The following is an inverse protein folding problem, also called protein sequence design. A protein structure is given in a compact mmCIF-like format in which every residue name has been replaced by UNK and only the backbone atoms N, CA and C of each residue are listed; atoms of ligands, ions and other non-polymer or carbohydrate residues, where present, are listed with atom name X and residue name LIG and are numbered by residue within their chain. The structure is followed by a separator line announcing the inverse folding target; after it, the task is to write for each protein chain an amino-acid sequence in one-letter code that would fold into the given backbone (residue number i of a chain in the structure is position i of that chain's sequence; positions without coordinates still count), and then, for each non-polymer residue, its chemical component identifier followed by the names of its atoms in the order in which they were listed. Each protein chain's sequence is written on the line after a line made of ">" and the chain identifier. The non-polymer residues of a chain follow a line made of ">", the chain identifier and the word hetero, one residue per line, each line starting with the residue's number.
data_IF_230308820346
#
_entry.id   IF_230308820346
#
_cell.length_a   1.000
_cell.length_b   1.000
_cell.length_c   1.000
_cell.angle_alpha   90.00
_cell.angle_beta   90.00
_cell.angle_gamma   90.00
#
_symmetry.space_group_name_H-M   'P 1'
#
loop_
_entity.id
_entity.type
_entity.pdbx_description
1 polymer ?
#
# COMPACT_ATOMS: atom_id res chain seq x y z
N UNK A 1 24.05 14.64 14.65
CA UNK A 1 24.69 15.20 13.14
C UNK A 1 23.69 15.43 12.38
N UNK A 2 23.18 15.96 11.79
CA UNK A 2 22.39 15.89 10.49
C UNK A 2 23.17 15.85 9.34
N UNK A 3 23.43 15.00 9.00
CA UNK A 3 24.13 14.34 7.12
C UNK A 3 23.36 15.14 6.35
N UNK A 4 24.11 15.97 5.85
CA UNK A 4 23.22 16.69 4.57
C UNK A 4 22.37 15.51 3.41
N UNK A 5 21.54 15.50 3.38
CA UNK A 5 20.71 14.31 2.58
C UNK A 5 21.11 14.82 1.18
N UNK A 6 21.47 13.31 0.40
CA UNK A 6 22.18 14.31 -1.22
C UNK A 6 20.68 14.37 -1.33
N UNK A 7 20.38 15.58 -1.81
CA UNK A 7 19.10 15.51 -3.06
C UNK A 7 19.34 13.89 -3.89
N UNK A 8 17.73 13.74 -3.98
CA UNK A 8 17.37 12.54 -4.71
C UNK A 8 17.43 13.21 -6.32
N UNK A 9 18.42 12.46 -7.28
CA UNK A 9 18.13 12.53 -8.69
C UNK A 9 16.76 12.25 -9.52
N UNK A 10 15.66 11.70 -8.73
CA UNK A 10 14.49 11.48 -9.11
C UNK A 10 13.88 12.34 -8.57
N UNK A 11 13.23 13.29 -9.86
CA UNK A 11 12.21 14.31 -9.58
C UNK A 11 11.11 14.18 -10.18
N UNK A 12 9.76 13.29 -9.66
CA UNK A 12 8.66 12.44 -9.72
C UNK A 12 7.87 12.92 -8.92
N UNK A 13 6.76 13.47 -9.09
CA UNK A 13 6.16 13.95 -10.04
C UNK A 13 6.46 15.40 -10.68
N UNK A 14 6.06 15.39 -11.80
CA UNK A 14 5.91 16.89 -12.35
C UNK A 14 5.26 18.28 -11.46
N UNK A 15 4.81 19.13 -11.67
CA UNK A 15 4.19 20.37 -11.19
C UNK A 15 2.88 20.39 -11.43
N UNK A 16 2.55 19.37 -12.59
CA UNK A 16 1.02 18.83 -12.70
C UNK A 16 0.66 17.33 -12.41
N UNK A 17 1.69 16.74 -11.29
CA UNK A 17 0.96 15.41 -10.80
C UNK A 17 1.37 14.29 -12.19
N UNK A 18 2.14 14.55 -12.77
CA UNK A 18 2.95 13.56 -13.92
C UNK A 18 4.15 12.51 -13.46
N UNK A 19 3.53 11.58 -13.45
CA UNK A 19 5.06 10.35 -13.81
C UNK A 19 5.31 10.21 -15.18
N UNK A 20 6.11 10.79 -15.65
CA UNK A 20 6.24 11.25 -17.41
C UNK A 20 4.63 11.11 -18.27
N UNK A 21 3.92 10.11 -18.72
CA UNK A 21 2.89 10.22 -19.28
C UNK A 21 1.64 9.35 -18.50
N UNK A 22 1.80 9.21 -16.92
CA UNK A 22 1.02 8.54 -15.75
C UNK A 22 0.89 9.62 -14.87
N UNK A 23 -0.49 9.21 -14.49
CA UNK A 23 -0.27 10.66 -12.74
C UNK A 23 -1.79 11.23 -14.03
N UNK A 24 -1.56 12.59 -12.86
CA UNK A 24 -2.51 13.73 -13.62
C UNK A 24 -3.74 14.22 -12.63
N UNK A 25 -4.53 14.63 -13.50
CA UNK A 25 -6.03 15.14 -12.70
C UNK A 25 -6.62 14.56 -13.87
N UNK A 26 -7.80 13.86 -13.65
CA UNK A 26 -8.70 12.99 -14.87
C UNK A 26 -9.63 13.18 -13.92
N UNK A 27 -10.58 14.26 -12.80
CA UNK A 27 -11.47 14.58 -12.64
C UNK A 27 -12.36 15.43 -13.05
N UNK A 28 -13.86 15.39 -12.41
CA UNK A 28 -14.68 16.24 -12.77
C UNK A 28 -14.61 17.57 -12.91
N UNK A 29 -14.90 18.86 -12.69
CA UNK A 29 -14.55 20.03 -12.75
C UNK A 29 -14.61 20.44 -10.70
N UNK A 30 -15.96 19.72 -10.73
CA UNK A 30 -16.57 19.75 -9.09
C UNK A 30 -15.38 19.74 -8.09
N UNK A 31 -14.55 18.62 -8.61
CA UNK A 31 -13.09 18.18 -7.31
C UNK A 31 -11.97 18.75 -7.52
N UNK A 32 -11.67 19.92 -8.69
CA UNK A 32 -10.33 20.93 -9.19
C UNK A 32 -9.93 21.87 -7.86
N UNK A 33 -11.35 22.36 -7.64
CA UNK A 33 -11.07 23.48 -6.57
C UNK A 33 -10.64 22.57 -5.35
N UNK A 34 -11.22 21.39 -4.50
CA UNK A 34 -10.39 20.85 -3.16
C UNK A 34 -9.36 19.86 -3.67
N UNK A 35 -9.21 19.89 -4.51
CA UNK A 35 -7.73 19.16 -5.14
C UNK A 35 -6.78 20.15 -4.84
N UNK A 36 -7.00 21.20 -5.07
CA UNK A 36 -6.24 22.31 -5.46
C UNK A 36 -5.75 23.00 -3.78
N UNK A 37 -7.04 23.24 -3.52
CA UNK A 37 -6.56 23.02 -1.84
C UNK A 37 -5.99 22.72 -0.89
N UNK A 38 -6.18 21.10 -1.26
CA UNK A 38 -5.35 19.71 -1.06
C UNK A 38 -3.77 19.82 -0.86
N UNK A 39 -3.66 20.13 -2.62
CA UNK A 39 -2.24 20.57 -2.99
C UNK A 39 -1.32 21.25 -2.17
N UNK A 40 -1.95 22.62 -2.39
CA UNK A 40 -1.82 23.58 -1.56
C UNK A 40 -1.19 23.46 0.03
N UNK A 41 -2.07 23.13 0.62
CA UNK A 41 -1.46 22.41 2.37
C UNK A 41 -0.62 21.24 2.26
N UNK A 42 -0.40 20.66 1.20
CA UNK A 42 0.24 19.56 1.18
C UNK A 42 1.64 19.27 0.84
N UNK A 43 2.03 20.88 -0.14
CA UNK A 43 3.08 21.30 -0.30
C UNK A 43 3.42 22.28 0.72
N UNK A 44 2.88 22.99 1.54
CA UNK A 44 3.02 24.13 2.80
C UNK A 44 3.67 22.98 4.30
N UNK A 45 2.52 22.29 4.27
CA UNK A 45 3.27 21.35 5.70
C UNK A 45 3.95 20.39 5.37
N UNK A 46 4.45 19.65 4.15
CA UNK A 46 5.62 19.35 4.19
C UNK A 46 6.91 19.53 4.20
N UNK A 47 6.86 21.13 3.99
CA UNK A 47 8.18 21.50 4.58
C UNK A 47 8.13 22.64 6.24
N UNK A 48 6.75 22.32 6.14
CA UNK A 48 7.08 22.83 7.38
C UNK A 48 7.53 21.93 9.08
N UNK A 49 8.27 22.55 9.79
CA UNK A 49 8.93 22.07 10.49
C UNK A 49 7.81 21.70 12.07
N UNK A 50 6.83 22.51 12.58
CA UNK A 50 6.14 21.84 13.36
C UNK A 50 5.20 20.98 13.06
N UNK A 51 4.66 20.63 11.88
CA UNK A 51 3.83 19.88 11.21
C UNK A 51 4.74 18.64 11.46
N UNK A 52 5.84 18.57 10.48
CA UNK A 52 7.04 17.43 10.44
C UNK A 52 7.23 16.73 11.76
N UNK A 53 7.77 17.74 12.90
CA UNK A 53 7.79 17.57 14.28
C UNK A 53 6.78 16.48 14.73
N UNK A 54 5.49 17.29 14.85
CA UNK A 54 3.86 16.60 15.49
C UNK A 54 3.85 14.85 13.88
N UNK A 55 4.46 15.24 13.22
CA UNK A 55 4.38 13.63 12.30
C UNK A 55 5.20 12.80 13.12
N UNK A 56 6.45 13.11 12.84
CA UNK A 56 7.11 12.34 13.65
C UNK A 56 7.58 11.76 15.05
N UNK A 57 6.90 12.59 15.81
CA UNK A 57 6.10 12.18 16.87
C UNK A 57 4.75 11.31 17.22
N UNK A 58 3.81 11.42 16.15
CA UNK A 58 3.09 10.20 15.97
C UNK A 58 3.43 8.99 15.57
N UNK A 59 4.65 9.30 14.90
CA UNK A 59 5.11 7.75 13.90
C UNK A 59 5.78 7.08 15.21
N UNK A 60 6.48 7.83 16.21
CA UNK A 60 7.59 7.23 17.29
C UNK A 60 6.18 6.96 18.32
N UNK A 61 5.58 7.37 18.48
CA UNK A 61 5.03 7.28 20.10
C UNK A 61 3.59 6.35 20.11
N UNK A 62 2.90 7.11 19.03
CA UNK A 62 1.67 5.80 18.52
C UNK A 62 1.77 5.15 17.73
N UNK A 63 2.31 4.91 16.32
CA UNK A 63 2.76 4.21 15.41
C UNK A 63 3.55 3.05 16.04
N UNK A 64 4.65 3.29 16.75
CA UNK A 64 5.34 2.33 17.46
C UNK A 64 6.71 2.51 16.40
N UNK A 65 7.03 3.82 15.38
CA UNK A 65 8.44 3.20 14.88
C UNK A 65 9.46 3.48 15.51
N UNK A 66 11.04 3.30 15.12
CA UNK A 66 10.80 2.62 13.71
C UNK A 66 10.49 0.97 13.84
N UNK A 67 10.16 0.34 12.46
CA UNK A 67 9.70 -0.93 12.75
C UNK A 67 10.70 -1.80 12.49
N UNK A 68 11.06 -3.09 12.94
CA UNK A 68 12.16 -3.55 13.21
C UNK A 68 12.84 -4.21 11.25
N UNK A 69 13.63 -4.34 11.14
CA UNK A 69 14.75 -5.19 10.12
C UNK A 69 14.59 -6.36 10.50
N UNK A 70 14.04 -7.49 10.15
CA UNK A 70 14.25 -8.53 10.93
C UNK A 70 15.20 -9.83 9.94
N UNK A 71 15.95 -10.48 10.23
CA UNK A 71 17.09 -11.25 9.50
C UNK A 71 16.15 -12.40 9.67
N UNK A 72 15.28 -13.06 8.83
CA UNK A 72 14.77 -14.49 8.66
C UNK A 72 15.99 -15.62 8.14
N UNK A 73 16.67 -15.97 9.44
CA UNK A 73 17.92 -16.93 9.63
C UNK A 73 17.41 -18.31 9.01
N UNK A 74 16.78 -18.64 9.95
CA UNK A 74 15.91 -19.97 9.44
C UNK A 74 15.41 -20.43 8.24
N UNK A 75 14.61 -19.36 7.48
CA UNK A 75 14.10 -19.62 6.35
C UNK A 75 14.59 -19.25 5.18
N UNK A 76 15.88 -18.01 5.32
CA UNK A 76 16.79 -17.86 4.25
C UNK A 76 17.86 -19.16 4.50
N UNK A 77 18.52 -19.76 4.92
CA UNK A 77 19.17 -21.39 5.65
C UNK A 77 18.03 -22.26 4.69
N UNK A 78 17.07 -22.66 4.85
CA UNK A 78 16.00 -23.68 4.34
C UNK A 78 15.90 -22.88 2.58
N UNK A 79 15.67 -22.00 2.07
CA UNK A 79 15.79 -21.56 1.11
C UNK A 79 17.05 -21.92 -0.01
N UNK A 80 17.86 -21.60 1.47
CA UNK A 80 19.51 -21.59 0.11
C UNK A 80 19.51 -20.27 -0.61
N UNK A 81 20.84 -19.58 -0.67
CA UNK A 81 20.85 -18.50 -1.63
C UNK A 81 20.99 -17.29 -0.44
N UNK A 82 20.08 -16.33 -1.54
CA UNK A 82 20.41 -14.94 -0.32
C UNK A 82 20.22 -15.07 1.20
N UNK A 83 20.39 -14.13 1.75
CA UNK A 83 19.65 -13.75 3.12
C UNK A 83 18.46 -12.93 3.17
N UNK A 84 17.38 -13.04 3.30
CA UNK A 84 16.26 -12.66 3.45
C UNK A 84 15.89 -11.96 5.07
N UNK A 85 15.74 -10.14 4.83
CA UNK A 85 15.47 -9.40 5.59
C UNK A 85 13.76 -9.04 5.52
N UNK A 86 13.03 -8.92 6.87
CA UNK A 86 11.57 -8.80 6.44
C UNK A 86 11.63 -7.12 7.25
N UNK A 87 10.73 -6.54 6.48
CA UNK A 87 10.79 -4.98 6.87
C UNK A 87 9.25 -5.06 7.59
N UNK A 88 8.99 -5.17 8.97
CA UNK A 88 8.42 -5.48 9.49
C UNK A 88 7.10 -4.64 9.97
N UNK A 89 6.29 -4.47 8.85
CA UNK A 89 5.51 -3.14 8.85
C UNK A 89 4.28 -3.80 9.95
N UNK A 90 3.96 -5.15 9.80
CA UNK A 90 2.91 -6.06 10.80
C UNK A 90 2.86 -5.29 12.03
N UNK A 91 4.25 -5.35 13.11
CA UNK A 91 3.89 -4.53 13.85
C UNK A 91 4.09 -3.49 14.57
N UNK A 92 3.61 -2.69 13.57
CA UNK A 92 2.88 -1.14 13.69
C UNK A 92 1.72 -1.12 14.26
N UNK A 93 1.21 0.23 14.95
CA UNK A 93 0.10 0.22 15.35
C UNK A 93 -1.04 -0.22 14.14
N UNK A 94 -1.90 -1.20 14.81
CA UNK A 94 -2.89 -1.20 13.37
C UNK A 94 -2.62 -2.52 12.83
N UNK A 95 -1.54 -2.95 12.91
CA UNK A 95 -0.76 -4.39 12.31
C UNK A 95 -0.31 -4.36 10.75
N UNK A 96 -0.18 -3.24 9.73
CA UNK A 96 0.15 -2.76 9.01
C UNK A 96 0.59 -1.46 8.72
N UNK A 97 1.20 -1.56 7.68
CA UNK A 97 1.72 -0.02 7.19
C UNK A 97 0.70 1.61 6.79
N UNK A 98 -0.48 0.70 6.62
CA UNK A 98 -1.40 1.84 6.33
C UNK A 98 -1.38 3.02 6.96
N UNK A 99 -1.20 2.75 9.09
CA UNK A 99 -1.24 4.29 9.79
C UNK A 99 0.09 5.06 9.40
N UNK A 100 1.21 4.80 8.85
CA UNK A 100 1.96 5.71 8.41
C UNK A 100 0.86 6.69 7.43
N UNK A 101 0.65 6.75 6.62
CA UNK A 101 -0.10 7.66 5.24
C UNK A 101 -1.37 7.74 6.30
N UNK A 102 -2.29 7.38 7.16
CA UNK A 102 -3.41 7.87 7.43
C UNK A 102 -3.62 8.62 8.78
N UNK A 103 -2.09 8.77 9.84
CA UNK A 103 -1.83 9.76 10.59
C UNK A 103 -1.14 10.79 9.86
N UNK A 104 -0.40 10.73 8.79
CA UNK A 104 -0.60 12.08 8.09
C UNK A 104 -1.55 13.14 7.07
N UNK A 105 -1.82 11.88 6.73
CA UNK A 105 -3.62 12.46 6.11
C UNK A 105 -4.12 13.01 7.18
N UNK A 106 -4.55 12.68 8.06
CA UNK A 106 -5.33 12.82 9.48
C UNK A 106 -5.26 14.45 9.91
N UNK A 107 -3.69 14.36 10.45
CA UNK A 107 -2.95 15.63 10.82
C UNK A 107 -3.08 16.87 10.09
N UNK A 108 -2.81 16.55 8.26
CA UNK A 108 -2.97 17.54 7.37
C UNK A 108 -4.89 17.71 7.21
N UNK A 109 -5.70 17.01 7.37
CA UNK A 109 -7.06 17.40 7.24
C UNK A 109 -7.09 18.30 8.72
N UNK A 110 -6.43 18.17 9.55
CA UNK A 110 -6.55 18.55 10.80
C UNK A 110 -6.14 20.29 10.36
N UNK A 111 -5.06 20.50 10.22
CA UNK A 111 -4.62 21.62 9.65
C UNK A 111 -5.20 22.45 8.52
N UNK A 112 -5.80 21.62 7.72
CA UNK A 112 -6.61 22.21 6.82
C UNK A 112 -8.32 22.85 7.48
N UNK A 113 -8.80 22.60 8.66
CA UNK A 113 -10.10 22.60 9.23
C UNK A 113 -10.66 21.86 9.18
N UNK A 114 -10.57 20.97 8.31
CA UNK A 114 -11.63 19.55 8.49
C UNK A 114 -12.12 18.94 9.86
N UNK A 115 -13.48 18.78 9.99
CA UNK A 115 -14.01 18.00 10.77
C UNK A 115 -14.19 16.48 10.59
N UNK A 116 -14.58 15.97 9.33
CA UNK A 116 -15.01 15.31 9.03
C UNK A 116 -13.86 14.20 8.19
N UNK A 117 -13.51 12.56 8.05
CA UNK A 117 -13.19 12.10 7.45
C UNK A 117 -13.87 10.93 6.58
N UNK A 118 -13.13 10.98 5.43
CA UNK A 118 -14.03 9.81 4.66
C UNK A 118 -12.51 8.63 3.91
N UNK A 119 -12.83 7.68 4.13
CA UNK A 119 -12.50 6.63 3.58
C UNK A 119 -12.81 5.63 2.78
N UNK A 120 -12.43 4.80 2.10
CA UNK A 120 -12.41 3.71 1.09
C UNK A 120 -11.87 2.83 1.96
N UNK A 121 -12.28 0.83 1.65
CA UNK A 121 -11.45 -0.07 2.37
C UNK A 121 -12.22 -1.34 1.51
N UNK A 122 -10.93 -2.30 1.30
CA UNK A 122 -11.31 -3.56 0.90
C UNK A 122 -11.36 -4.39 1.77
N UNK A 123 -9.80 -4.96 2.15
CA UNK A 123 -9.46 -5.81 3.60
C UNK A 123 -9.72 -5.31 4.49
N UNK A 124 -10.13 -3.83 4.91
CA UNK A 124 -10.56 -3.64 6.06
C UNK A 124 -9.43 -3.03 6.78
N UNK A 125 -8.09 -2.99 6.33
CA UNK A 125 -6.93 -2.84 7.16
C UNK A 125 -6.72 -0.74 6.90
N UNK A 126 -7.12 -0.05 5.66
CA UNK A 126 -7.15 1.15 5.58
C UNK A 126 -8.09 1.80 6.76
N UNK A 127 -9.58 0.92 6.23
CA UNK A 127 -10.85 2.08 6.87
C UNK A 127 -10.38 1.63 8.89
N UNK A 128 -9.56 0.47 9.46
CA UNK A 128 -8.90 0.40 10.24
C UNK A 128 -8.27 1.57 10.71
N UNK A 129 -6.80 1.71 10.29
CA UNK A 129 -6.19 2.84 10.41
C UNK A 129 -6.68 4.06 9.95
N UNK A 130 -7.78 4.25 9.40
CA UNK A 130 -8.29 5.69 9.63
C UNK A 130 -8.86 5.73 10.68
N UNK A 131 -10.13 4.91 10.99
CA UNK A 131 -10.85 4.78 12.69
C UNK A 131 -10.12 5.31 13.60
N UNK A 132 -9.02 4.54 13.51
CA UNK A 132 -7.66 4.61 14.43
C UNK A 132 -7.62 5.75 14.57
N UNK A 133 -7.31 6.33 13.62
CA UNK A 133 -6.24 7.94 13.81
C UNK A 133 -6.99 8.81 13.79
N UNK A 134 -8.34 8.78 13.31
CA UNK A 134 -9.56 9.73 14.09
C UNK A 134 -10.40 9.82 15.24
N UNK A 135 -10.45 8.21 15.90
CA UNK A 135 -10.38 8.45 17.29
C UNK A 135 -9.69 8.79 17.92
N UNK A 136 -7.80 8.95 17.64
CA UNK A 136 -7.02 9.77 18.28
C UNK A 136 -6.72 10.91 18.00
N UNK A 137 -7.61 11.89 16.75
CA UNK A 137 -7.52 13.36 16.98
C UNK A 137 -9.02 13.85 17.08
N UNK A 138 -9.53 13.20 17.54
CA UNK A 138 -10.98 13.64 17.76
C UNK A 138 -11.99 14.01 16.32
N UNK A 139 -12.11 13.22 14.77
CA UNK A 139 -12.53 13.61 13.92
C UNK A 139 -13.48 12.53 13.47
N UNK A 140 -14.78 13.23 13.13
CA UNK A 140 -15.43 12.25 12.45
C UNK A 140 -15.31 11.59 11.42
N UNK A 141 -14.82 9.90 11.29
CA UNK A 141 -15.14 9.07 10.30
C UNK A 141 -16.01 8.30 9.90
N UNK A 142 -16.36 8.35 8.30
CA UNK A 142 -16.91 7.53 7.79
C UNK A 142 -16.14 6.36 6.62
N UNK A 143 -16.58 5.19 6.75
CA UNK A 143 -15.75 4.41 5.94
C UNK A 143 -16.69 3.75 4.76
N UNK A 144 -16.08 3.68 3.69
CA UNK A 144 -17.10 3.17 2.34
C UNK A 144 -16.72 1.63 2.17
N UNK A 145 -17.40 0.89 2.06
CA UNK A 145 -16.64 -0.89 1.86
C UNK A 145 -17.80 -1.39 1.30
N UNK A 146 -17.53 -2.20 0.54
CA UNK A 146 -17.95 -3.11 -0.49
C UNK A 146 -19.07 -4.22 0.35
N UNK A 147 -19.86 -4.41 -0.05
CA UNK A 147 -20.90 -5.33 0.64
C UNK A 147 -19.78 -6.91 0.87
N UNK A 148 -19.33 -7.37 -0.32
CA UNK A 148 -18.87 -8.71 -0.59
C UNK A 148 -17.52 -8.51 0.57
N UNK A 149 -16.97 -7.60 0.75
CA UNK A 149 -15.30 -7.46 1.98
C UNK A 149 -16.25 -7.40 2.84
N UNK A 150 -17.48 -6.46 3.53
CA UNK A 150 -17.73 -6.60 4.92
C UNK A 150 -17.53 -7.82 5.15
N UNK A 151 -18.64 -8.75 4.28
CA UNK A 151 -19.12 -10.50 4.61
C UNK A 151 -17.82 -11.40 5.20
N UNK A 152 -16.29 -10.88 4.29
CA UNK A 152 -15.23 -11.36 4.27
C UNK A 152 -14.47 -11.10 4.98
N UNK A 153 -14.15 -10.07 5.74
CA UNK A 153 -13.86 -8.95 6.70
C UNK A 153 -14.55 -8.27 8.13
N UNK A 154 -15.12 -9.08 8.32
CA UNK A 154 -16.66 -9.11 9.83
C UNK A 154 -15.41 -8.48 11.03
N UNK A 155 -14.22 -9.11 11.41
CA UNK A 155 -13.67 -8.55 12.53
C UNK A 155 -13.01 -7.02 12.16
N UNK A 156 -12.33 -6.62 10.95
CA UNK A 156 -12.24 -5.35 10.87
C UNK A 156 -13.25 -4.56 10.65
N UNK A 157 -14.67 -4.83 10.50
CA UNK A 157 -15.77 -3.87 10.18
C UNK A 157 -15.49 -3.75 11.89
N UNK A 158 -15.95 -4.76 12.45
CA UNK A 158 -16.33 -4.62 14.15
C UNK A 158 -15.16 -3.82 14.68
N UNK A 159 -13.96 -3.82 14.69
CA UNK A 159 -12.96 -2.83 14.79
C UNK A 159 -13.10 -1.32 14.91
N UNK A 160 -13.22 -1.33 13.68
CA UNK A 160 -13.92 -0.11 13.06
C UNK A 160 -15.06 1.16 13.57
N UNK A 161 -16.30 0.31 14.02
CA UNK A 161 -17.61 0.67 14.93
C UNK A 161 -17.13 0.42 16.37
N UNK A 162 -15.95 -0.56 16.63
CA UNK A 162 -15.56 -0.05 18.19
C UNK A 162 -14.84 1.23 18.26
N UNK A 163 -14.14 1.74 17.59
CA UNK A 163 -13.47 2.99 17.25
C UNK A 163 -14.38 4.22 16.94
N UNK A 164 -15.35 3.99 17.02
CA UNK A 164 -16.55 4.83 16.74
C UNK A 164 -16.51 5.73 15.23
N UNK A 165 -16.07 4.67 14.25
CA UNK A 165 -16.56 4.77 13.07
C UNK A 165 -17.57 3.96 12.56
N UNK A 166 -18.74 5.55 11.54
CA UNK A 166 -19.56 5.01 10.94
C UNK A 166 -19.21 3.96 9.34
N UNK A 167 -19.26 2.91 9.63
CA UNK A 167 -19.54 1.59 7.92
C UNK A 167 -20.23 1.92 7.13
N UNK A 168 -20.28 2.13 5.99
CA UNK A 168 -21.40 2.45 5.09
C UNK A 168 -21.15 1.32 3.60
N UNK A 169 -22.36 0.15 3.73
CA UNK A 169 -21.75 -0.93 2.95
C UNK A 169 -22.19 0.12 1.58
N UNK A 170 -21.03 -0.78 0.70
CA UNK A 170 -21.84 -0.59 -0.53
C UNK A 170 -22.27 -1.80 -1.74
N UNK A 171 -23.54 -1.31 -2.10
CA UNK A 171 -23.68 -2.74 -2.88
C UNK A 171 -24.06 -3.00 -4.41
N UNK A 172 -23.49 -1.71 -4.83
CA UNK A 172 -23.71 -1.19 -6.25
C UNK A 172 -22.25 -1.77 -6.97
N UNK A 173 -22.72 -2.17 -8.45
CA UNK A 173 -21.38 -2.42 -9.14
C UNK A 173 -20.56 -3.91 -8.63
N UNK A 174 -19.28 -4.69 -8.33
CA UNK A 174 -19.26 -5.44 -7.72
C UNK A 174 -19.60 -5.94 -6.63
N UNK A 175 -19.59 -4.61 -5.92
CA UNK A 175 -19.48 -4.32 -4.31
C UNK A 175 -18.35 -4.43 -3.87
N UNK A 176 -17.08 -3.95 -4.37
CA UNK A 176 -15.92 -4.22 -3.82
C UNK A 176 -15.35 -2.96 -3.60
N UNK A 177 -13.52 -3.19 -3.19
CA UNK A 177 -13.14 -2.07 -3.06
C UNK A 177 -13.34 -0.95 -4.05
N UNK A 178 -13.08 -1.66 -5.56
CA UNK A 178 -13.58 0.05 -6.63
C UNK A 178 -14.77 0.51 -6.37
N UNK A 179 -15.86 -0.03 -5.95
CA UNK A 179 -17.62 0.46 -5.83
C UNK A 179 -17.37 1.31 -4.56
N UNK A 180 -16.50 0.78 -3.55
CA UNK A 180 -16.58 1.63 -2.56
C UNK A 180 -15.45 2.94 -2.71
N UNK A 181 -14.74 3.03 -3.75
CA UNK A 181 -13.92 4.23 -3.84
C UNK A 181 -14.72 5.15 -4.59
N UNK A 182 -15.42 4.87 -5.20
CA UNK A 182 -16.56 5.68 -6.49
C UNK A 182 -17.59 6.39 -5.15
N UNK A 183 -17.71 5.42 -4.25
CA UNK A 183 -18.75 6.04 -3.34
C UNK A 183 -18.70 6.99 -2.57
N UNK A 184 -16.80 6.61 -1.82
CA UNK A 184 -16.06 7.79 -1.22
C UNK A 184 -16.28 9.35 -2.31
N UNK A 185 -15.68 8.89 -3.46
CA UNK A 185 -15.63 10.39 -4.31
C UNK A 185 -17.02 11.05 -4.17
N UNK A 186 -18.04 10.60 -4.43
CA UNK A 186 -19.43 10.85 -4.31
C UNK A 186 -19.76 11.78 -3.44
N UNK A 187 -19.50 10.81 -1.96
CA UNK A 187 -19.33 11.89 -0.97
C UNK A 187 -18.92 13.44 -0.89
N UNK A 188 -17.74 12.93 -0.84
CA UNK A 188 -16.27 13.98 -1.05
C UNK A 188 -17.23 14.97 -1.89
N UNK A 189 -17.71 14.59 -3.06
CA UNK A 189 -18.31 16.16 -4.06
C UNK A 189 -19.24 16.69 -3.04
N UNK A 190 -20.34 16.40 -2.62
CA UNK A 190 -21.23 16.55 -1.89
C UNK A 190 -20.83 17.05 -0.79
N UNK A 191 -20.27 17.06 0.09
CA UNK A 191 -19.54 17.57 1.37
C UNK A 191 -18.08 18.11 1.05
N UNK A 192 -17.44 18.54 0.69
CA UNK A 192 -16.03 19.42 0.40
C UNK A 192 -15.60 19.78 1.70
N UNK A 193 -16.86 21.06 2.16
CA UNK A 193 -16.32 22.07 2.97
C UNK A 193 -15.99 21.36 4.09
N UNK A 194 -16.15 20.21 5.14
CA UNK A 194 -16.02 20.08 6.28
C UNK A 194 -15.03 18.64 5.94
N UNK A 195 -15.01 17.85 5.01
CA UNK A 195 -14.81 16.79 4.46
C UNK A 195 -13.48 16.51 3.96
N UNK A 196 -12.51 15.38 4.77
CA UNK A 196 -11.15 15.56 3.45
C UNK A 196 -11.09 13.75 3.74
N UNK A 197 -10.39 13.11 2.57
CA UNK A 197 -10.89 12.06 1.79
C UNK A 197 -10.04 11.18 2.31
N UNK A 198 -9.42 10.38 2.80
CA UNK A 198 -8.41 9.69 2.92
C UNK A 198 -8.35 8.85 2.09
N UNK A 199 -7.27 8.85 1.32
CA UNK A 199 -7.01 7.70 -0.03
C UNK A 199 -5.89 6.24 0.69
N UNK A 200 -6.55 4.97 0.68
CA UNK A 200 -5.49 4.37 1.24
C UNK A 200 -4.15 3.79 0.37
N UNK A 201 -4.53 4.51 -0.75
CA UNK A 201 -3.07 3.78 -1.82
C UNK A 201 -2.63 5.11 -2.48
N UNK A 202 -1.15 4.75 -3.27
CA UNK A 202 -0.80 5.23 -4.26
C UNK A 202 -1.48 6.22 -5.62
N UNK A 203 -3.02 5.49 -5.49
CA UNK A 203 -3.93 6.04 -6.50
C UNK A 203 -4.48 7.49 -6.89
N UNK A 204 -5.04 7.40 -7.44
CA UNK A 204 -6.30 8.61 -7.32
C UNK A 204 -5.81 10.22 -8.04
N UNK A 205 -6.26 10.67 -8.43
CA UNK A 205 -5.84 12.24 -8.74
C UNK A 205 -4.92 12.50 -8.17
N UNK A 206 -3.81 13.91 -8.49
CA UNK A 206 -2.84 14.34 -8.27
C UNK A 206 -3.34 15.06 -6.65
N UNK A 207 -2.91 15.71 -6.08
CA UNK A 207 -1.84 14.89 -5.35
C UNK A 207 -1.51 13.64 -4.78
N UNK A 208 -2.65 12.97 -4.56
CA UNK A 208 -2.68 11.82 -3.69
C UNK A 208 -1.49 10.78 -4.04
N UNK A 209 -0.93 10.57 -5.01
CA UNK A 209 -0.22 9.15 -5.29
C UNK A 209 1.20 9.47 -4.83
N UNK A 210 1.65 11.28 -4.60
CA UNK A 210 2.54 11.46 -4.18
C UNK A 210 2.54 12.01 -3.15
N UNK A 211 1.71 12.49 -2.06
CA UNK A 211 1.13 12.65 -0.80
C UNK A 211 1.47 11.33 0.03
N UNK A 212 0.57 10.33 -0.73
CA UNK A 212 0.57 8.91 -0.21
C UNK A 212 1.98 7.94 -0.03
N UNK A 213 2.63 8.53 -1.09
CA UNK A 213 4.10 7.74 -1.42
C UNK A 213 4.99 8.26 0.24
N UNK A 214 4.98 9.87 -0.18
CA UNK A 214 5.94 10.66 1.07
C UNK A 214 5.59 10.11 2.59
N UNK A 215 4.04 10.24 2.76
CA UNK A 215 3.88 9.57 4.17
C UNK A 215 4.41 8.38 4.16
N UNK A 216 4.48 7.12 3.24
CA UNK A 216 5.29 5.82 2.96
C UNK A 216 6.76 5.71 3.14
N UNK A 217 7.19 6.29 2.53
CA UNK A 217 8.87 6.27 2.47
C UNK A 217 9.41 6.27 3.70
N UNK A 218 8.93 6.60 4.66
CA UNK A 218 9.60 5.83 6.40
C UNK A 218 9.71 4.82 6.34
N UNK A 219 9.00 4.00 5.69
CA UNK A 219 9.28 2.58 5.20
C UNK A 219 11.12 1.81 4.49
N UNK A 220 11.26 2.99 3.72
CA UNK A 220 12.36 2.58 2.81
C UNK A 220 13.58 3.38 3.80
N UNK A 221 13.61 4.36 4.27
CA UNK A 221 14.35 5.16 4.95
C UNK A 221 14.68 4.36 6.18
N UNK A 222 13.78 4.28 6.53
CA UNK A 222 14.56 3.39 7.52
C UNK A 222 15.25 1.97 7.39
N UNK A 223 14.14 0.84 6.78
CA UNK A 223 14.70 0.32 6.23
C UNK A 223 16.51 0.37 5.08
N UNK A 224 17.27 1.58 4.50
CA UNK A 224 17.82 1.78 4.45
C UNK A 224 19.32 2.15 5.65
N UNK A 225 18.68 2.74 6.35
CA UNK A 225 19.74 2.85 8.00
C UNK A 225 19.94 1.38 8.44
N UNK A 226 18.62 0.70 8.51
CA UNK A 226 19.09 -0.37 9.48
C UNK A 226 19.98 -1.75 8.88
N UNK A 227 19.78 -1.50 7.36
CA UNK A 227 20.52 -2.86 6.51
C UNK A 227 22.08 -2.44 6.56
N UNK A 228 22.20 -1.12 6.39
CA UNK A 228 23.40 -0.42 6.64
C UNK A 228 24.43 -0.76 7.94
N UNK A 229 23.43 -1.02 9.35
CA UNK A 229 23.85 -1.36 10.67
C UNK A 229 23.81 -2.84 10.83
N UNK A 230 23.28 -3.21 10.12
CA UNK A 230 23.48 -4.87 10.11
C UNK A 230 24.39 -5.24 9.35
N UNK A 231 24.41 -4.60 7.69
CA UNK A 231 25.36 -5.80 6.58
C UNK A 231 26.79 -4.85 6.41
N UNK A 232 26.51 -3.40 6.94
CA UNK A 232 27.92 -2.33 6.21
C UNK A 232 27.45 -1.85 4.42
N UNK A 233 25.97 -2.54 4.27
CA UNK A 233 25.74 -2.16 2.53
C UNK A 233 24.53 -2.05 2.02
N UNK A 234 24.33 -1.84 1.54
CA UNK A 234 22.99 -1.58 0.57
C UNK A 234 22.00 -2.70 0.33
N UNK A 235 20.56 -3.82 0.02
CA UNK A 235 20.60 -4.98 -0.64
C UNK A 235 21.16 -5.03 -1.84
N UNK A 236 20.98 -6.27 -2.08
CA UNK A 236 21.01 -6.51 -3.87
C UNK A 236 19.77 -6.53 -4.27
N UNK A 237 18.36 -6.63 -3.55
CA UNK A 237 17.03 -6.56 -4.08
C UNK A 237 16.16 -5.81 -2.82
N UNK A 238 14.76 -5.31 -3.19
CA UNK A 238 13.61 -5.19 -2.64
C UNK A 238 12.78 -6.23 -3.62
N UNK A 239 11.75 -6.33 -2.57
CA UNK A 239 10.08 -7.11 -3.10
C UNK A 239 9.40 -6.86 -2.07
N UNK A 240 8.14 -6.26 -2.96
CA UNK A 240 6.71 -6.24 -1.77
C UNK A 240 5.90 -6.33 -2.65
N UNK A 241 4.98 -6.52 -2.33
CA UNK A 241 3.19 -6.66 -2.79
C UNK A 241 2.84 -5.40 -3.31
N UNK A 242 2.11 -5.49 -4.74
CA UNK A 242 1.94 -4.38 -5.47
C UNK A 242 -0.16 -4.65 -5.86
N UNK A 243 -0.77 -3.89 -4.99
CA UNK A 243 -2.36 -3.43 -5.16
C UNK A 243 -1.97 -2.23 -5.85
N UNK A 244 -2.78 -1.40 -4.73
CA UNK A 244 -2.51 -0.10 -5.74
C UNK A 244 -1.20 0.47 -5.64
N UNK A 245 -0.01 -0.40 -4.14
CA UNK A 245 1.58 -0.20 -4.30
C UNK A 245 1.78 0.74 -3.44
N UNK A 246 0.99 1.19 -2.32
CA UNK A 246 1.27 1.92 -1.47
C UNK A 246 3.05 1.77 -0.42
N UNK A 247 2.38 0.72 -0.22
CA UNK A 247 3.73 -0.49 0.90
C UNK A 247 5.23 -0.13 0.21
N UNK A 248 4.74 -0.66 -0.95
CA UNK A 248 5.99 -1.08 -2.25
C UNK A 248 6.64 0.30 -2.65
N UNK A 249 6.16 1.54 -3.35
CA UNK A 249 6.68 2.84 -3.34
C UNK A 249 7.10 2.83 -1.82
N UNK A 250 6.65 2.99 -0.64
CA UNK A 250 7.24 3.30 0.51
C UNK A 250 8.60 2.93 0.76
N UNK A 251 9.00 1.47 0.46
CA UNK A 251 10.23 0.65 0.23
C UNK A 251 11.08 1.39 -0.38
N UNK A 252 10.75 1.54 -2.03
CA UNK A 252 11.10 1.41 -3.00
C UNK A 252 12.18 2.48 -3.06
N UNK A 253 10.75 4.01 -2.98
CA UNK A 253 11.40 5.44 -3.46
C UNK A 253 12.62 5.56 -2.92
N UNK A 254 13.43 5.29 -1.35
CA UNK A 254 14.40 6.16 -1.01
C UNK A 254 15.43 5.38 -1.67
N UNK A 255 15.14 4.30 -2.83
CA UNK A 255 15.98 3.36 -3.33
C UNK A 255 15.98 3.49 -5.01
N UNK A 256 15.40 4.30 -5.36
CA UNK A 256 15.00 4.77 -6.68
C UNK A 256 16.55 5.13 -7.42
N UNK A 257 17.32 6.16 -6.41
CA UNK A 257 18.61 6.17 -7.36
C UNK A 257 19.65 5.39 -7.32
N UNK A 258 19.79 4.38 -6.43
CA UNK A 258 21.06 3.38 -6.27
C UNK A 258 20.86 2.20 -7.27
N UNK A 259 21.04 2.67 -8.54
CA UNK A 259 20.99 1.20 -9.58
C UNK A 259 21.41 -0.35 -9.06
N UNK A 260 22.28 -0.83 -8.45
CA UNK A 260 23.06 -1.53 -8.35
C UNK A 260 21.58 -2.35 -7.47
N UNK A 261 20.63 -1.52 -6.96
CA UNK A 261 19.91 -2.14 -5.86
C UNK A 261 18.54 -2.67 -6.79
N UNK A 262 18.24 -4.04 -7.05
CA UNK A 262 17.08 -4.59 -7.57
C UNK A 262 15.90 -3.94 -7.24
N UNK A 263 14.58 -3.91 -8.02
CA UNK A 263 13.70 -3.94 -7.21
C UNK A 263 12.30 -4.24 -8.06
N UNK A 264 11.61 -5.19 -7.14
CA UNK A 264 10.46 -6.19 -7.45
C UNK A 264 9.44 -5.97 -7.05
N UNK A 265 8.49 -5.68 -7.78
CA UNK A 265 7.01 -5.41 -7.30
C UNK A 265 6.42 -6.65 -7.55
N UNK A 266 5.33 -7.29 -6.64
CA UNK A 266 4.62 -8.19 -6.80
C UNK A 266 3.52 -8.06 -7.24
N UNK A 267 2.52 -8.82 -8.03
CA UNK A 267 1.04 -8.41 -8.37
C UNK A 267 0.31 -9.89 -7.85
N UNK A 268 -0.98 -9.91 -7.99
CA UNK A 268 -1.86 -11.15 -7.87
C UNK A 268 -1.94 -11.57 -8.99
N UNK A 269 -1.53 -12.87 -8.98
CA UNK A 269 -1.68 -13.83 -10.53
C UNK A 269 -3.11 -14.61 -10.27
N UNK A 270 -3.38 -14.43 -9.29
CA UNK A 270 -5.19 -14.67 -8.64
C UNK A 270 -4.78 -16.76 -9.19
N UNK A 271 -5.66 -17.14 -9.99
CA UNK A 271 -5.74 -18.74 -10.95
C UNK A 271 -4.98 -18.86 -11.65
N UNK A 272 -4.11 -17.88 -11.89
CA UNK A 272 -3.14 -17.45 -13.31
C UNK A 272 -2.97 -16.31 -13.99
N UNK A 273 -2.44 -15.79 -14.78
CA UNK A 273 -2.35 -14.66 -15.55
C UNK A 273 -2.94 -15.49 -16.72
N UNK A 274 -2.66 -16.46 -17.37
CA UNK A 274 -3.03 -17.02 -18.62
C UNK A 274 -5.16 -17.14 -18.36
N UNK A 275 -5.52 -17.28 -17.43
CA UNK A 275 -6.98 -17.64 -17.11
C UNK A 275 -8.07 -16.19 -17.30
N UNK A 276 -7.53 -14.93 -17.07
CA UNK A 276 -7.52 -13.63 -16.95
C UNK A 276 -8.46 -13.81 -15.51
N UNK A 277 -8.12 -14.25 -14.67
CA UNK A 277 -8.82 -14.16 -13.08
C UNK A 277 -7.56 -13.57 -12.46
N UNK A 278 -7.04 -12.70 -12.51
CA UNK A 278 -5.93 -12.58 -11.83
C UNK A 278 -6.17 -10.54 -11.12
N UNK A 279 -5.46 -9.94 -10.84
CA UNK A 279 -4.85 -8.78 -10.43
C UNK A 279 -3.79 -8.25 -10.49
N UNK A 280 -3.01 -7.97 -11.95
CA UNK A 280 -2.11 -7.86 -12.24
C UNK A 280 -2.38 -6.98 -13.26
N UNK A 281 -2.39 -5.87 -13.23
CA UNK A 281 -2.62 -5.00 -14.23
C UNK A 281 -1.34 -4.24 -14.70
N UNK A 282 0.14 -4.38 -14.15
CA UNK A 282 1.34 -4.03 -14.30
C UNK A 282 2.15 -5.54 -15.05
N UNK A 283 1.65 -6.57 -14.90
CA UNK A 283 1.96 -8.29 -15.77
C UNK A 283 1.03 -7.99 -17.12
N UNK A 284 -0.19 -7.74 -16.87
CA UNK A 284 -1.09 -8.03 -18.04
C UNK A 284 -2.47 -7.42 -18.26
N UNK A 285 -2.49 -5.76 -17.95
CA UNK A 285 -2.98 -4.77 -17.79
C UNK A 285 -2.72 -3.78 -19.50
N UNK A 286 -2.95 -2.42 -19.11
CA UNK A 286 -3.06 -1.85 -19.84
C UNK A 286 -3.13 -0.41 -19.98
N UNK A 287 -2.37 0.55 -20.12
CA UNK A 287 -2.73 2.04 -19.95
C UNK A 287 -3.83 2.31 -20.13
N UNK A 288 -4.72 3.39 -18.98
CA UNK A 288 -5.82 4.09 -19.29
C UNK A 288 -6.12 5.01 -17.93
N UNK A 289 -7.82 5.22 -18.21
CA UNK A 289 -7.80 5.99 -16.71
C UNK A 289 -8.73 5.64 -15.82
N UNK A 290 -8.45 5.67 -14.54
CA UNK A 290 -9.54 4.94 -13.71
C UNK A 290 -8.88 5.73 -12.05
N UNK A 291 -10.14 5.93 -11.25
CA UNK A 291 -10.15 6.74 -10.34
C UNK A 291 -9.23 8.03 -10.15
N UNK A 292 -9.28 8.87 -11.13
CA UNK A 292 -8.61 10.28 -11.48
C UNK A 292 -7.36 10.73 -11.76
N UNK A 293 -6.67 9.56 -12.12
CA UNK A 293 -5.69 9.65 -12.52
C UNK A 293 -5.42 8.11 -13.92
N UNK A 294 -4.27 8.76 -14.76
CA UNK A 294 -3.80 7.80 -15.89
C UNK A 294 -2.92 6.72 -15.38
N UNK A 295 -3.39 5.54 -15.36
CA UNK A 295 -2.02 4.48 -15.20
C UNK A 295 -2.45 3.05 -16.09
N UNK A 296 -1.72 1.92 -15.30
CA UNK A 296 -1.93 0.69 -16.38
C UNK A 296 -3.27 0.18 -15.17
N UNK A 297 -4.38 -0.71 -15.79
CA UNK A 297 -5.46 -0.71 -15.78
C UNK A 297 -6.00 -2.18 -16.48
N UNK A 298 -6.68 -3.27 -15.70
CA UNK A 298 -7.35 -4.44 -16.02
C UNK A 298 -8.68 -3.94 -16.74
N UNK A 299 -8.86 -3.73 -17.94
CA UNK A 299 -9.76 -3.78 -18.82
C UNK A 299 -10.02 -4.21 -19.74
N UNK A 300 -11.59 -3.86 -20.48
CA UNK A 300 -11.63 -4.67 -21.89
C UNK A 300 -11.08 -3.72 -23.30
N UNK A 301 -11.53 -4.45 -24.24
CA UNK A 301 -11.02 -3.80 -26.03
C UNK A 301 -12.40 -2.88 -25.97
N UNK A 302 -13.69 -2.09 -24.94
CA UNK A 302 -14.62 -1.44 -25.19
C UNK A 302 -14.55 -0.19 -23.78
N UNK A 303 -13.08 -0.67 -23.31
CA UNK A 303 -12.33 0.33 -22.17
C UNK A 303 -13.32 -0.16 -20.88
N UNK A 304 -14.15 -1.15 -20.60
CA UNK A 304 -14.66 -1.67 -19.27
C UNK A 304 -13.88 -2.29 -18.57
N UNK A 305 -13.61 -1.57 -17.29
CA UNK A 305 -13.06 -2.48 -16.36
C UNK A 305 -13.34 -3.85 -15.70
N UNK A 306 -12.49 -5.02 -16.19
CA UNK A 306 -12.80 -6.47 -15.90
C UNK A 306 -12.56 -6.89 -14.15
N UNK A 307 -14.00 -7.83 -14.23
CA UNK A 307 -13.36 -8.54 -13.30
C UNK A 307 -11.75 -8.61 -12.56
N UNK A 308 -11.42 -8.20 -11.37
CA UNK A 308 -10.41 -8.90 -10.70
C UNK A 308 -10.70 -10.06 -9.69
N UNK A 309 -9.38 -11.02 -9.83
CA UNK A 309 -9.36 -11.98 -8.60
C UNK A 309 -8.10 -12.04 -7.66
N UNK A 310 -7.67 -12.05 -6.28
CA UNK A 310 -7.18 -12.49 -5.64
C UNK A 310 -7.75 -12.83 -4.02
N UNK A 311 -6.96 -14.02 -3.97
CA UNK A 311 -7.29 -14.62 -2.43
C UNK A 311 -7.27 -12.97 -1.39
N UNK A 312 -6.14 -12.43 -1.55
CA UNK A 312 -6.15 -11.70 -0.75
C UNK A 312 -7.07 -9.93 -0.95
N UNK A 313 -7.50 -9.53 -0.78
CA UNK A 313 -8.56 -8.05 -0.62
C UNK A 313 -7.85 -7.57 -0.60
N UNK A 314 -7.01 -7.11 -0.39
CA UNK A 314 -6.16 -5.94 -0.14
C UNK A 314 -5.42 -5.93 -2.00
N UNK A 315 -4.80 -6.68 -2.59
CA UNK A 315 -4.14 -7.15 -3.69
C UNK A 315 -5.65 -6.98 -5.25
N UNK A 316 -7.23 -7.20 -4.67
CA UNK A 316 -8.39 -7.33 -5.59
C UNK A 316 -8.57 -6.14 -6.11
N UNK A 317 -7.66 -5.27 -7.27
CA UNK A 317 -7.96 -3.91 -7.23
C UNK A 317 -7.31 -4.21 -9.13
N UNK A 318 -8.05 -3.10 -9.97
CA UNK A 318 -8.01 -3.07 -11.58
C UNK A 318 -6.98 -2.37 -11.92
N UNK A 319 -6.54 -1.46 -11.07
CA UNK A 319 -5.23 -0.46 -11.41
C UNK A 319 -4.34 -0.19 -10.10
N UNK A 320 -2.97 0.36 -10.60
CA UNK A 320 -2.11 0.71 -9.76
C UNK A 320 -1.73 1.95 -9.51
N UNK A 321 -0.72 2.80 -8.82
CA UNK A 321 -0.53 3.55 -8.54
C UNK A 321 0.90 4.27 -9.92
N UNK A 322 0.12 5.67 -10.57
CA UNK A 322 0.79 6.18 -11.62
C UNK A 322 2.90 6.25 -11.31
N UNK A 323 2.95 6.08 -10.41
CA UNK A 323 4.70 6.18 -10.10
C UNK A 323 5.17 4.62 -10.41
N UNK A 324 4.36 3.67 -10.13
CA UNK A 324 4.48 2.20 -10.48
C UNK A 324 4.81 2.19 -11.91
N UNK A 325 3.59 2.64 -12.48
CA UNK A 325 3.41 2.45 -14.13
C UNK A 325 4.86 2.90 -14.58
N UNK A 326 5.10 4.23 -14.46
CA UNK A 326 6.10 4.63 -14.43
C UNK A 326 7.39 3.78 -14.55
N UNK A 327 7.70 3.69 -13.08
CA UNK A 327 8.99 2.85 -12.86
C UNK A 327 8.95 1.49 -13.34
N UNK A 328 7.87 1.03 -13.84
CA UNK A 328 7.95 -0.19 -15.36
C UNK A 328 8.32 0.21 -16.32
N UNK A 329 7.96 0.98 -17.13
CA UNK A 329 8.15 1.56 -18.64
C UNK A 329 9.94 1.75 -18.92
N UNK A 330 10.57 2.75 -17.47
CA UNK A 330 11.60 3.03 -17.64
C UNK A 330 12.59 1.94 -17.26
N UNK A 331 11.89 0.89 -16.99
CA UNK A 331 12.50 -0.46 -16.82
C UNK A 331 13.73 -0.08 -15.33
N UNK A 332 12.99 0.61 -14.13
CA UNK A 332 13.99 0.64 -13.06
C UNK A 332 13.21 -0.40 -12.51
N UNK A 333 12.30 -0.32 -12.25
CA UNK A 333 11.21 -1.91 -11.52
C UNK A 333 11.22 -2.59 -12.12
N UNK A 334 10.99 -4.18 -11.81
CA UNK A 334 10.70 -5.26 -12.74
C UNK A 334 9.61 -5.80 -12.06
N UNK A 335 8.02 -5.80 -12.62
CA UNK A 335 6.68 -6.20 -12.04
C UNK A 335 6.66 -7.79 -12.48
N UNK A 336 6.50 -8.78 -11.15
CA UNK A 336 6.24 -10.30 -11.44
C UNK A 336 4.96 -10.20 -10.75
N UNK A 337 4.40 -11.06 -10.98
CA UNK A 337 2.94 -12.14 -10.73
C UNK A 337 3.12 -13.25 -9.49
N UNK A 338 2.37 -13.54 -8.22
CA UNK A 338 2.55 -14.68 -8.32
C UNK A 338 0.78 -15.48 -7.85
N UNK A 339 0.46 -16.21 -7.91
CA UNK A 339 -0.15 -16.86 -8.00
C UNK A 339 -1.08 -17.33 -6.35
N UNK A 340 -2.17 -17.82 -6.33
CA UNK A 340 -2.85 -17.84 -4.87
C UNK A 340 -1.87 -19.14 -4.44
N UNK A 341 -1.79 -20.45 -5.08
CA UNK A 341 -1.04 -21.14 -4.58
C UNK A 341 0.23 -20.84 -4.02
N UNK A 342 0.82 -20.13 -5.21
CA UNK A 342 2.09 -19.89 -4.14
C UNK A 342 2.24 -18.74 -2.65
N UNK A 343 1.23 -17.73 -3.04
CA UNK A 343 0.75 -17.11 -2.30
C UNK A 343 0.78 -18.04 -0.72
N UNK A 344 -0.09 -18.95 -0.53
CA UNK A 344 -0.98 -19.46 0.31
C UNK A 344 0.52 -20.57 0.85
N UNK A 345 1.23 -20.62 0.12
CA UNK A 345 2.56 -21.79 0.50
C UNK A 345 3.64 -20.69 1.00
N UNK A 346 3.63 -19.50 0.95
CA UNK A 346 4.41 -18.70 1.45
C UNK A 346 3.86 -18.70 2.76
N UNK A 347 2.75 -18.13 2.85
CA UNK A 347 2.04 -17.95 4.28
C UNK A 347 2.58 -19.01 4.94
N UNK A 348 2.17 -20.48 4.70
CA UNK A 348 2.35 -21.18 5.81
C UNK A 348 4.28 -21.40 6.12
N UNK A 349 4.88 -21.27 4.98
CA UNK A 349 6.15 -21.72 5.03
C UNK A 349 6.67 -20.41 6.16
N UNK A 350 6.69 -19.09 5.88
CA UNK A 350 7.20 -18.35 7.33
C UNK A 350 6.22 -18.49 8.33
N UNK A 351 5.44 -18.90 8.56
CA UNK A 351 4.24 -19.13 9.67
C UNK A 351 4.73 -19.99 10.24
N UNK A 352 5.57 -21.39 9.68
CA UNK A 352 6.16 -22.54 10.62
C UNK A 352 7.41 -22.51 10.68
N UNK A 353 8.28 -21.86 10.20
CA UNK A 353 9.76 -22.03 9.80
C UNK A 353 10.30 -20.42 10.90
N UNK A 354 9.52 -19.45 10.47
CA UNK A 354 9.80 -18.33 11.08
C UNK A 354 8.85 -18.04 12.33
N UNK A 355 7.80 -18.54 12.46
CA UNK A 355 6.54 -17.80 13.80
C UNK A 355 5.96 -17.06 13.60
N UNK A 356 6.04 -16.40 12.20
CA UNK A 356 5.62 -15.09 11.78
C UNK A 356 4.08 -15.09 11.05
N UNK A 357 3.13 -14.91 11.12
CA UNK A 357 1.46 -15.13 10.33
C UNK A 357 1.58 -13.70 9.41
N UNK A 358 1.81 -13.97 8.10
CA UNK A 358 2.02 -12.94 7.35
C UNK A 358 0.31 -12.54 6.84
N UNK A 359 0.47 -11.36 6.51
CA UNK A 359 -1.27 -11.02 5.58
C UNK A 359 -0.90 -11.48 4.22
N UNK A 360 -1.81 -12.40 3.43
CA UNK A 360 -1.95 -12.51 2.38
C UNK A 360 -1.47 -11.88 1.07
N UNK A 361 -1.60 -10.39 1.45
CA UNK A 361 -0.84 -9.32 0.67
C UNK A 361 0.61 -9.64 0.49
N UNK A 362 1.07 -9.63 1.22
CA UNK A 362 2.87 -9.85 2.05
C UNK A 362 3.02 -11.29 1.39
N UNK A 363 2.96 -11.87 1.43
CA UNK A 363 2.79 -13.37 1.36
C UNK A 363 2.93 -14.00 -0.35
N UNK A 364 2.27 -12.83 -1.36
CA UNK A 364 2.71 -12.40 -2.68
C UNK A 364 4.38 -12.46 -2.69
N UNK A 365 4.55 -11.12 -1.72
CA UNK A 365 5.65 -10.65 -2.26
C UNK A 365 7.23 -11.73 -1.43
N UNK A 366 6.41 -12.23 -0.60
CA UNK A 366 7.19 -13.97 0.31
C UNK A 366 7.36 -14.88 -0.84
N UNK A 367 6.62 -15.12 -1.23
CA UNK A 367 6.14 -16.16 -2.38
C UNK A 367 7.67 -16.13 -3.61
N UNK A 368 7.20 -14.87 -4.08
CA UNK A 368 8.65 -14.06 -5.15
C UNK A 368 10.00 -14.56 -4.36
N UNK A 369 9.96 -13.91 -2.95
CA UNK A 369 11.11 -13.90 -2.58
C UNK A 369 11.87 -15.64 -2.42
N UNK A 370 10.93 -16.32 -1.99
CA UNK A 370 11.06 -17.65 -1.98
C UNK A 370 11.75 -18.67 -3.29
N UNK A 371 11.63 -17.88 -4.42
CA UNK A 371 11.63 -18.22 -5.68
C UNK A 371 13.10 -17.25 -6.13
N UNK A 372 13.86 -16.16 -5.67
CA UNK A 372 14.02 -15.39 -5.96
C UNK A 372 15.55 -15.56 -5.10
N UNK A 373 15.47 -16.07 -4.14
CA UNK A 373 16.31 -16.46 -3.25
C UNK A 373 17.76 -16.98 -3.43
N UNK A 374 17.29 -18.81 -3.81
CA UNK A 374 17.78 -20.03 -4.29
C UNK A 374 18.41 -18.94 -5.82
N UNK A 375 18.50 -18.43 -6.34
CA UNK A 375 19.26 -18.09 -7.64
C UNK A 375 20.14 -17.36 -7.51
N UNK A 376 20.49 -16.41 -6.34
CA UNK A 376 21.22 -15.29 -5.77
C UNK A 376 22.17 -15.83 -4.86
N UNK A 377 23.81 -15.98 -4.97
CA UNK A 377 24.88 -16.02 -4.03
C UNK A 377 24.37 -16.05 -2.59
N UNK A 378 25.04 -16.57 -1.53
CA UNK A 378 24.64 -16.47 -0.17
C UNK A 378 24.93 -15.40 0.50
N UNK A 379 26.29 -14.23 -0.39
CA UNK A 379 26.20 -13.02 1.00
C UNK A 379 24.92 -11.86 0.22
N UNK A 380 25.04 -12.45 -1.03
CA UNK A 380 23.39 -11.48 -1.48
C UNK A 380 22.19 -11.04 -0.17
N UNK A 381 21.52 -10.04 -0.64
CA UNK A 381 20.69 -9.26 0.92
C UNK A 381 19.09 -8.92 0.17
N UNK A 382 18.06 -9.71 0.22
CA UNK A 382 16.83 -9.38 -0.03
C UNK A 382 16.09 -8.45 0.98
N UNK A 383 15.25 -7.47 1.14
CA UNK A 383 14.67 -6.81 1.81
C UNK A 383 12.95 -6.82 1.46
N UNK A 384 12.71 -7.79 2.14
CA UNK A 384 10.75 -8.08 2.05
C UNK A 384 10.42 -6.98 2.51
N UNK A 385 9.17 -6.35 1.85
CA UNK A 385 8.30 -5.56 2.57
C UNK A 385 7.23 -6.17 3.56
N UNK A 386 7.64 -6.95 4.90
CA UNK A 386 5.84 -7.12 5.33
C UNK A 386 4.91 -6.42 5.89
N UNK A 387 4.18 -6.24 5.22
CA UNK A 387 3.46 -4.77 5.11
C UNK A 387 2.07 -4.84 5.78
N UNK A 388 1.84 -6.50 6.22
CA UNK A 388 0.59 -6.67 7.19
C UNK A 388 0.72 -7.66 8.20
N UNK A 389 0.29 -7.81 9.27
CA UNK A 389 -0.31 -9.25 9.84
C UNK A 389 -1.15 -9.82 8.99
N UNK A 390 -1.26 -11.32 9.32
CA UNK A 390 -2.36 -12.54 8.84
C UNK A 390 -3.43 -12.56 9.98
N UNK A 391 -3.14 -12.12 11.04
CA UNK A 391 -4.73 -12.18 12.01
C UNK A 391 -6.53 -11.96 11.25
N UNK A 392 -5.92 -11.04 10.43
CA UNK A 392 -7.52 -10.94 9.78
C UNK A 392 -7.43 -11.60 8.71
N UNK A 393 -6.66 -12.55 8.10
CA UNK A 393 -6.68 -13.93 7.04
C UNK A 393 -7.27 -15.02 7.81
N UNK A 394 -6.97 -15.45 8.90
CA UNK A 394 -7.35 -16.39 9.42
C UNK A 394 -8.31 -17.23 9.16
N UNK A 395 -9.73 -16.81 8.94
CA UNK A 395 -10.99 -17.37 8.49
C UNK A 395 -10.65 -17.60 6.68
N UNK A 396 -10.06 -16.74 6.19
CA UNK A 396 -10.07 -17.11 5.06
C UNK A 396 -9.16 -18.18 4.62
N UNK A 397 -7.97 -18.28 5.61
CA UNK A 397 -7.22 -19.57 5.09
C UNK A 397 -7.53 -20.47 5.60
N UNK A 398 -8.31 -20.66 6.96
CA UNK A 398 -9.03 -21.76 7.31
C UNK A 398 -10.37 -22.41 6.28
N UNK A 399 -11.15 -21.42 5.63
CA UNK A 399 -11.83 -21.93 5.10
C UNK A 399 -11.01 -22.28 3.42
N UNK A 400 -9.96 -21.91 3.27
CA UNK A 400 -9.68 -22.44 2.20
C UNK A 400 -8.79 -23.84 2.44
N UNK A 401 -8.67 -24.46 3.23
CA UNK A 401 -8.12 -25.51 3.59
C UNK A 401 -9.10 -26.73 4.26
N UNK A 402 -10.26 -26.18 4.16
CA UNK A 402 -11.70 -27.05 4.35
C UNK A 402 -12.00 -27.03 6.65
N UNK A 403 -10.80 -25.86 7.03
CA UNK A 403 -11.31 -25.49 8.35
C UNK A 403 -12.25 -24.80 9.06
N UNK A 404 -13.13 -25.46 9.86
CA UNK A 404 -13.75 -24.37 9.79
C UNK A 404 -13.76 -23.94 11.88
N UNK A 405 -13.32 -22.65 11.91
CA UNK A 405 -12.64 -21.62 12.92
C UNK A 405 -13.99 -21.15 13.52
#
# INVERSE_FOLDING_TARGET
>A
MAQAKAESKYQQPDDKGHFGVYGGLFVAETLMEPLTELRQAYEKYMVDKDFLAELDWELQNYVGRPSPLYYAERWSKELGGAKIYLKREDLNHTGAHKVNNTVGQALLAKRMGKTRIIAETGAGQHGVATATVCARLGLECVVYMGQVDIERQAANVFRMKLLGATVVPVTAGSATLKDALNEAMRDWVTNIDNTFYIIGTVAGPHPYPAMVRDFQTIIGREAREQIQQHEGRLPDALVACVGGGSNAIGLFHPFIDDKDVAIYGVEAAGDGLETGNHAAPLCAGQPGVLHGNRTYLMEDKDGQITHTHSISAGLDYPGVGPEHAWLKDIGRAKYVAIDDKEALQAFHDLTKIEGIIPALESSHALGYAAKLAPTMDKDKIIIVNLSGRGDKDIHTVANLEGITV
#
